data_IF_218655374209
#
_entry.id   IF_218655374209
#
_cell.length_a   1.000
_cell.length_b   1.000
_cell.length_c   1.000
_cell.angle_alpha   90.00
_cell.angle_beta   90.00
_cell.angle_gamma   90.00
#
_symmetry.space_group_name_H-M   'P 1'
#
loop_
_entity.id
_entity.type
_entity.pdbx_description
1 polymer ?
#
# COMPACT_ATOMS: atom_id res chain seq x y z
N UNK A 1 -29.43 50.96 50.48
CA UNK A 1 -28.09 51.01 51.38
C UNK A 1 -26.96 50.20 50.61
N UNK A 2 -26.24 50.58 50.64
CA UNK A 2 -24.92 50.41 49.62
C UNK A 2 -23.73 50.00 50.84
N UNK A 3 -23.30 48.56 50.07
CA UNK A 3 -22.18 48.01 50.88
C UNK A 3 -21.22 47.72 49.88
N UNK A 4 -20.39 48.01 49.85
CA UNK A 4 -19.55 48.04 48.73
C UNK A 4 -17.58 47.30 49.50
N UNK A 5 -17.69 45.69 49.04
CA UNK A 5 -17.10 44.86 49.69
C UNK A 5 -15.47 44.54 48.96
N UNK A 6 -14.18 45.12 49.53
CA UNK A 6 -13.40 45.47 48.82
C UNK A 6 -12.56 44.26 49.25
N UNK A 7 -11.95 43.70 47.59
CA UNK A 7 -11.03 42.41 47.71
C UNK A 7 -9.83 42.31 47.93
N UNK A 8 -9.17 42.12 48.93
CA UNK A 8 -7.61 42.29 49.56
C UNK A 8 -6.72 41.01 48.64
N UNK A 9 -5.84 41.84 48.75
CA UNK A 9 -5.01 40.90 47.64
C UNK A 9 -3.58 40.68 48.26
N UNK A 10 -3.43 39.16 48.42
CA UNK A 10 -2.27 38.90 49.42
C UNK A 10 -1.15 38.05 48.69
N UNK A 11 0.08 39.33 47.56
CA UNK A 11 1.34 39.04 47.73
C UNK A 11 2.07 37.84 48.20
N UNK A 12 1.95 36.46 47.57
CA UNK A 12 2.76 35.76 47.99
C UNK A 12 4.35 35.82 47.18
N UNK A 13 5.47 36.24 48.15
CA UNK A 13 6.93 36.49 47.94
C UNK A 13 7.57 34.67 47.38
N UNK A 14 7.66 34.53 45.66
CA UNK A 14 8.52 33.31 45.78
C UNK A 14 9.79 34.02 45.79
N UNK A 15 10.63 33.07 46.88
CA UNK A 15 12.18 32.82 46.84
C UNK A 15 12.43 32.67 45.28
N UNK A 16 13.09 32.95 44.54
CA UNK A 16 14.33 32.87 43.27
C UNK A 16 15.39 32.47 43.73
N UNK A 17 15.57 31.24 43.80
CA UNK A 17 17.11 30.71 44.13
C UNK A 17 17.42 30.52 42.42
N UNK A 18 18.71 30.84 41.86
CA UNK A 18 19.12 30.67 40.93
C UNK A 18 19.69 28.62 40.96
N UNK A 19 19.52 28.27 40.07
CA UNK A 19 19.65 26.92 39.71
C UNK A 19 21.00 27.21 39.04
N UNK A 20 22.32 27.38 38.95
CA UNK A 20 22.91 27.17 38.80
C UNK A 20 22.86 25.54 37.55
N UNK A 21 22.93 25.50 36.29
CA UNK A 21 22.90 24.52 35.42
C UNK A 21 23.77 24.14 35.52
N UNK A 22 24.05 22.78 36.23
CA UNK A 22 25.29 21.90 35.43
C UNK A 22 25.02 21.09 34.07
N UNK A 23 25.76 21.16 33.26
CA UNK A 23 25.29 20.26 32.13
C UNK A 23 25.18 19.17 32.48
N UNK A 24 23.51 18.48 32.62
CA UNK A 24 23.55 17.02 32.39
C UNK A 24 24.82 16.47 31.00
N UNK A 25 25.69 16.28 31.42
CA UNK A 25 26.29 15.71 30.23
C UNK A 25 25.64 14.04 30.67
N UNK A 26 24.82 13.53 28.71
CA UNK A 26 24.55 12.55 28.82
C UNK A 26 25.78 11.13 28.89
N UNK A 27 25.26 10.15 30.05
CA UNK A 27 25.99 9.18 29.85
C UNK A 27 26.44 8.61 28.72
N UNK A 28 27.63 9.35 27.87
CA UNK A 28 28.33 8.86 26.84
C UNK A 28 28.67 6.93 27.28
N UNK A 29 28.81 5.83 26.05
CA UNK A 29 29.36 5.22 26.12
C UNK A 29 30.70 4.95 26.00
N UNK A 30 31.33 4.16 27.58
CA UNK A 30 32.83 4.86 27.47
C UNK A 30 33.89 4.20 26.27
N UNK A 31 34.45 5.16 25.36
CA UNK A 31 34.68 4.57 23.96
C UNK A 31 36.32 3.36 24.71
N UNK A 32 36.94 3.64 25.94
CA UNK A 32 37.31 2.95 26.26
C UNK A 32 37.56 1.27 26.74
N UNK A 33 36.15 0.94 26.72
CA UNK A 33 35.76 -0.38 26.72
C UNK A 33 35.32 -1.59 25.52
N UNK A 34 35.40 -0.36 24.08
CA UNK A 34 35.48 -1.12 22.69
C UNK A 34 36.81 -1.75 22.26
N UNK A 35 36.63 -2.92 21.85
CA UNK A 35 37.64 -3.64 21.28
C UNK A 35 37.95 -2.76 20.30
N UNK A 36 39.63 -2.99 20.09
CA UNK A 36 40.76 -1.68 18.89
C UNK A 36 39.81 -2.12 17.96
N UNK A 37 39.86 -1.19 16.86
CA UNK A 37 39.42 -1.28 15.32
C UNK A 37 40.73 -1.93 14.21
N UNK A 38 40.31 -3.50 13.93
CA UNK A 38 41.15 -3.99 13.22
C UNK A 38 42.53 -2.90 12.82
N UNK A 39 43.60 -3.71 12.32
CA UNK A 39 45.17 -2.56 11.78
C UNK A 39 45.44 -2.84 10.64
N UNK A 40 44.47 -3.67 9.75
CA UNK A 40 44.43 -4.35 8.42
C UNK A 40 43.26 -3.64 7.49
N UNK A 41 43.51 -3.81 6.29
CA UNK A 41 42.69 -3.24 5.30
C UNK A 41 41.14 -4.15 5.44
N UNK A 42 39.84 -3.89 5.31
CA UNK A 42 38.79 -4.24 5.76
C UNK A 42 37.83 -4.15 4.39
N UNK A 43 37.61 -5.35 3.80
CA UNK A 43 36.80 -5.03 2.60
C UNK A 43 35.70 -5.95 3.22
N UNK A 44 34.27 -5.30 2.63
CA UNK A 44 33.04 -5.15 2.90
C UNK A 44 32.34 -6.94 2.50
N UNK A 45 32.75 -7.28 1.02
CA UNK A 45 32.09 -8.28 0.68
C UNK A 45 32.93 -9.75 1.07
N UNK A 46 34.59 -9.25 1.78
CA UNK A 46 34.74 -10.57 2.27
C UNK A 46 35.03 -10.77 4.06
N UNK A 47 35.11 -9.56 4.51
CA UNK A 47 35.18 -9.55 6.24
C UNK A 47 33.68 -9.21 6.53
N UNK A 48 32.81 -8.24 6.34
CA UNK A 48 31.70 -7.70 7.10
C UNK A 48 30.98 -8.68 6.59
N UNK A 49 30.42 -8.68 5.44
CA UNK A 49 29.09 -9.19 4.75
C UNK A 49 28.90 -10.39 4.90
N UNK A 50 29.73 -11.71 5.77
CA UNK A 50 29.63 -12.98 6.69
C UNK A 50 29.41 -13.08 7.65
N UNK A 51 29.90 -11.88 8.32
CA UNK A 51 29.01 -11.36 9.46
C UNK A 51 28.03 -11.47 9.86
N UNK A 52 26.98 -9.94 8.97
CA UNK A 52 25.95 -9.63 8.69
C UNK A 52 25.05 -10.89 8.71
N UNK A 53 25.75 -12.06 7.68
CA UNK A 53 24.80 -12.69 7.15
C UNK A 53 24.54 -14.02 8.43
N UNK A 54 25.10 -14.12 9.24
CA UNK A 54 25.64 -15.12 10.13
C UNK A 54 24.75 -14.46 11.23
N UNK A 55 24.84 -13.19 11.78
CA UNK A 55 24.43 -12.56 12.72
C UNK A 55 22.93 -11.33 13.10
N UNK A 56 23.23 -10.89 11.45
CA UNK A 56 22.16 -9.48 11.62
C UNK A 56 21.04 -9.58 10.64
N UNK A 57 20.80 -10.18 9.28
CA UNK A 57 19.97 -10.32 8.00
C UNK A 57 18.89 -11.52 8.67
N UNK A 58 18.74 -12.05 9.78
CA UNK A 58 17.37 -12.58 10.17
C UNK A 58 16.68 -12.32 10.31
N UNK A 59 17.11 -10.90 11.35
CA UNK A 59 16.53 -9.82 11.51
C UNK A 59 16.37 -8.53 11.38
N UNK A 60 17.72 -8.53 10.88
CA UNK A 60 17.77 -7.18 10.09
C UNK A 60 17.85 -6.80 8.56
N UNK A 61 16.88 -8.21 7.68
CA UNK A 61 17.32 -7.98 6.44
C UNK A 61 16.18 -7.93 5.53
N UNK A 62 15.73 -7.74 4.95
CA UNK A 62 14.32 -7.09 3.56
C UNK A 62 12.88 -7.68 4.26
N UNK A 63 12.81 -8.96 4.80
CA UNK A 63 11.06 -9.73 4.74
C UNK A 63 10.46 -8.78 6.43
N UNK A 64 11.44 -8.71 7.34
CA UNK A 64 10.42 -8.05 8.53
C UNK A 64 11.64 -7.57 9.37
N UNK A 65 12.60 -6.25 8.95
CA UNK A 65 13.12 -6.26 9.61
C UNK A 65 12.74 -5.48 11.46
N UNK A 66 13.69 -5.87 12.13
CA UNK A 66 13.72 -5.01 13.69
C UNK A 66 13.64 -3.39 14.08
N UNK A 67 13.06 -2.93 14.44
CA UNK A 67 12.77 -1.56 14.76
C UNK A 67 13.33 -0.93 13.50
N UNK A 68 12.11 -1.52 12.47
CA UNK A 68 12.83 -0.95 11.01
C UNK A 68 14.12 -0.89 10.33
N UNK A 69 15.03 -1.36 11.25
CA UNK A 69 16.55 -1.56 11.06
C UNK A 69 16.98 -1.89 10.01
N UNK A 70 17.07 -1.72 8.65
CA UNK A 70 17.79 -3.08 7.43
C UNK A 70 19.45 -2.57 7.31
N UNK A 71 20.17 -3.54 7.59
CA UNK A 71 21.67 -3.63 6.98
C UNK A 71 21.93 -4.54 5.85
N UNK A 72 20.59 -4.90 4.88
CA UNK A 72 21.00 -5.53 4.04
C UNK A 72 21.37 -5.07 2.55
N UNK A 73 21.25 -3.54 2.88
CA UNK A 73 21.52 -2.29 1.25
C UNK A 73 21.99 -1.21 2.54
N UNK A 74 22.98 -0.68 1.68
CA UNK A 74 23.64 0.43 2.50
C UNK A 74 23.30 2.06 2.65
N UNK A 75 22.16 2.16 2.10
CA UNK A 75 21.56 3.43 1.53
C UNK A 75 20.50 2.96 3.25
N UNK A 76 19.51 1.97 3.73
CA UNK A 76 18.75 1.63 4.77
C UNK A 76 19.60 1.45 5.90
N UNK A 77 21.13 1.11 6.02
CA UNK A 77 21.49 1.01 6.94
C UNK A 77 21.97 2.36 7.30
N UNK A 78 22.78 3.28 6.58
CA UNK A 78 23.14 4.36 6.81
C UNK A 78 21.89 5.46 7.41
N UNK A 79 20.37 4.92 6.71
CA UNK A 79 19.19 5.97 7.26
C UNK A 79 18.75 5.24 8.68
N UNK A 80 19.26 4.33 9.10
CA UNK A 80 18.89 3.95 10.30
C UNK A 80 17.72 3.37 10.45
N UNK A 81 16.98 2.88 11.50
CA UNK A 81 16.14 2.33 11.95
C UNK A 81 14.49 3.21 12.64
N UNK A 82 13.70 3.07 13.53
CA UNK A 82 12.72 3.99 13.72
C UNK A 82 13.36 4.57 14.38
N UNK A 83 13.47 4.67 15.64
CA UNK A 83 14.61 5.89 16.81
C UNK A 83 15.64 6.41 16.34
N UNK A 84 16.32 6.31 15.39
CA UNK A 84 17.81 7.06 15.45
C UNK A 84 18.37 6.90 13.97
N UNK A 85 19.39 8.32 13.85
CA UNK A 85 20.11 8.53 12.29
C UNK A 85 21.58 8.09 12.45
N UNK A 86 21.79 7.63 13.89
CA UNK A 86 22.90 7.53 14.56
C UNK A 86 23.37 5.83 14.88
N UNK A 87 23.02 4.92 14.13
CA UNK A 87 22.78 3.01 13.91
C UNK A 87 24.09 3.17 13.24
N UNK A 88 24.55 4.03 12.45
CA UNK A 88 25.80 3.57 11.65
C UNK A 88 26.34 5.47 11.66
N UNK A 89 27.42 5.75 11.73
CA UNK A 89 27.73 6.73 11.97
C UNK A 89 29.14 6.82 10.88
N UNK A 90 28.88 7.27 9.45
CA UNK A 90 30.52 6.61 8.88
C UNK A 90 31.67 7.64 9.21
N UNK A 91 32.62 6.74 9.40
CA UNK A 91 34.05 7.58 9.80
C UNK A 91 34.16 7.83 11.66
N UNK A 92 32.71 7.11 12.42
CA UNK A 92 32.94 6.79 13.91
C UNK A 92 32.27 6.09 14.42
N UNK A 93 32.92 4.98 14.15
CA UNK A 93 32.78 3.33 14.92
C UNK A 93 32.04 4.08 16.77
N UNK A 94 32.97 4.75 17.14
CA UNK A 94 32.56 5.36 18.49
C UNK A 94 31.54 5.54 18.80
N UNK A 95 30.41 5.94 17.87
CA UNK A 95 29.41 6.94 18.13
C UNK A 95 28.67 5.77 17.46
N UNK A 96 28.82 4.94 16.86
CA UNK A 96 27.78 4.01 16.22
C UNK A 96 26.92 3.22 17.23
N UNK A 97 25.46 2.95 17.14
CA UNK A 97 24.96 2.27 18.06
C UNK A 97 25.12 0.79 17.64
N UNK A 98 25.14 0.74 16.56
CA UNK A 98 25.36 -1.17 15.66
C UNK A 98 26.80 -1.33 16.83
N UNK A 99 27.84 -0.72 16.96
CA UNK A 99 28.72 -1.05 17.89
C UNK A 99 28.49 -0.95 18.80
N UNK A 100 28.02 -0.24 19.82
CA UNK A 100 27.72 -0.35 20.97
C UNK A 100 27.12 -1.61 21.62
N UNK A 101 26.06 -2.16 20.78
CA UNK A 101 24.78 -3.23 21.08
C UNK A 101 25.65 -4.38 20.36
N UNK A 102 26.80 -4.75 19.47
CA UNK A 102 27.32 -5.71 19.46
C UNK A 102 28.45 -5.72 20.10
N UNK A 103 28.84 -4.75 21.08
CA UNK A 103 29.96 -5.05 22.29
C UNK A 103 29.44 -4.82 23.70
N UNK A 104 28.02 -4.67 23.35
CA UNK A 104 26.78 -5.65 24.79
C UNK A 104 27.36 -4.24 25.93
N UNK A 105 27.57 -2.73 25.58
CA UNK A 105 27.85 -1.86 26.27
C UNK A 105 26.42 -1.54 26.59
N UNK A 106 25.71 -0.98 26.22
CA UNK A 106 23.81 -1.20 26.28
C UNK A 106 23.44 -2.01 27.10
N UNK A 107 22.66 -1.83 28.41
CA UNK A 107 21.57 -2.84 28.81
C UNK A 107 20.52 -3.17 27.96
N UNK A 108 19.63 -3.91 27.64
CA UNK A 108 18.54 -4.38 27.00
C UNK A 108 18.93 -4.43 25.81
N UNK A 109 19.55 -4.15 24.84
CA UNK A 109 20.09 -3.88 23.85
C UNK A 109 21.10 -4.62 22.78
N UNK A 110 21.49 -5.73 24.06
CA UNK A 110 22.25 -6.55 23.53
C UNK A 110 22.14 -7.08 21.68
N UNK A 111 23.10 -7.18 21.13
CA UNK A 111 23.13 -7.88 19.42
C UNK A 111 24.62 -8.72 19.48
N UNK A 112 24.02 -9.90 19.11
CA UNK A 112 22.61 -10.45 18.61
C UNK A 112 21.91 -10.49 20.01
N UNK A 113 20.63 -10.85 20.15
CA UNK A 113 19.97 -10.73 21.72
C UNK A 113 20.48 -12.29 22.39
N UNK A 114 20.13 -12.05 23.55
CA UNK A 114 20.74 -13.60 24.19
C UNK A 114 19.23 -14.36 23.62
N UNK A 115 20.00 -16.21 23.44
CA UNK A 115 19.24 -16.94 22.67
C UNK A 115 18.80 -16.80 21.25
N UNK A 116 19.15 -15.59 20.47
CA UNK A 116 19.28 -15.20 19.43
C UNK A 116 20.02 -15.22 18.60
N UNK A 117 21.59 -15.81 18.90
CA UNK A 117 22.65 -16.00 18.54
C UNK A 117 23.89 -15.83 18.90
N UNK A 118 25.02 -16.29 18.96
CA UNK A 118 26.21 -16.36 19.43
C UNK A 118 26.81 -15.09 19.27
N UNK A 119 27.13 -14.40 20.78
CA UNK A 119 27.85 -12.70 20.18
C UNK A 119 29.09 -12.75 19.58
N UNK A 120 29.12 -11.52 19.01
CA UNK A 120 30.28 -11.68 17.80
C UNK A 120 31.61 -11.88 18.81
N UNK A 121 32.46 -11.87 18.20
CA UNK A 121 34.47 -11.92 18.80
C UNK A 121 34.50 -10.61 18.83
N UNK A 122 35.79 -10.32 19.82
CA UNK A 122 36.18 -8.83 19.55
C UNK A 122 36.64 -8.59 18.37
N UNK A 123 37.25 -10.05 17.78
CA UNK A 123 37.60 -9.39 16.10
C UNK A 123 37.00 -9.30 15.17
N UNK A 124 35.63 -9.69 15.28
CA UNK A 124 34.77 -9.52 14.58
C UNK A 124 34.20 -8.41 14.62
N UNK A 125 34.52 -7.66 15.82
CA UNK A 125 34.04 -6.42 16.20
C UNK A 125 34.77 -5.67 15.53
N UNK A 126 36.26 -5.66 16.00
CA UNK A 126 37.24 -4.82 15.37
C UNK A 126 37.06 -4.72 13.60
N UNK A 127 36.39 -5.82 13.28
CA UNK A 127 36.39 -5.65 11.88
C UNK A 127 35.16 -4.88 11.48
N UNK A 128 34.15 -4.96 12.13
CA UNK A 128 32.84 -3.96 12.03
C UNK A 128 33.32 -2.45 12.55
N UNK A 129 34.10 -1.89 13.44
CA UNK A 129 34.87 -0.68 13.62
C UNK A 129 35.43 -0.07 12.80
N UNK A 130 36.42 -1.17 12.24
CA UNK A 130 37.18 -0.60 11.23
C UNK A 130 36.50 -0.46 9.80
N UNK A 131 35.46 -1.22 9.27
CA UNK A 131 34.77 -0.82 8.29
C UNK A 131 33.62 1.00 8.50
N UNK A 132 33.61 0.79 9.88
CA UNK A 132 32.81 2.20 9.65
C UNK A 132 33.82 2.79 10.15
N UNK A 133 34.40 3.24 10.40
CA UNK A 133 35.85 3.99 10.51
C UNK A 133 36.41 4.28 9.35
N UNK A 134 35.94 3.27 8.40
CA UNK A 134 36.13 3.77 6.82
C UNK A 134 35.67 4.21 5.64
N UNK A 135 34.36 4.68 6.22
CA UNK A 135 33.22 5.67 5.94
C UNK A 135 31.92 4.45 5.55
N UNK A 136 31.86 3.55 6.27
CA UNK A 136 31.12 2.60 6.08
C UNK A 136 30.64 2.09 4.42
N UNK A 137 31.67 1.90 3.61
CA UNK A 137 32.06 1.84 1.96
C UNK A 137 31.70 -0.18 1.83
N UNK A 138 30.87 -0.14 0.83
CA UNK A 138 30.10 -1.04 0.11
C UNK A 138 30.71 -0.83 -0.84
N UNK A 139 30.84 -2.24 -1.45
CA UNK A 139 31.87 -2.60 -3.02
C UNK A 139 30.22 -1.47 -4.19
N UNK A 140 31.05 -1.05 -5.37
CA UNK A 140 29.98 0.18 -6.05
C UNK A 140 28.86 -0.95 -6.73
N UNK A 141 27.92 -0.67 -6.06
CA UNK A 141 26.45 -1.48 -7.12
C UNK A 141 26.20 -2.33 -6.34
N UNK A 142 26.68 -1.89 -4.72
CA UNK A 142 25.53 -2.85 -3.40
C UNK A 142 25.02 -1.49 -3.27
N UNK A 143 24.62 -0.36 -3.72
CA UNK A 143 23.97 1.00 -3.29
C UNK A 143 22.52 1.08 -3.81
N UNK A 144 21.83 -0.03 -4.23
CA UNK A 144 20.82 -0.05 -4.61
C UNK A 144 19.90 -1.22 -4.94
N UNK A 145 18.70 -1.47 -4.10
CA UNK A 145 18.09 -2.58 -4.81
C UNK A 145 18.08 -2.04 -6.59
N UNK A 146 18.41 -2.86 -7.28
CA UNK A 146 17.80 -2.66 -8.39
C UNK A 146 16.31 -2.23 -8.29
N UNK A 147 16.00 -1.20 -8.33
CA UNK A 147 14.08 -1.02 -9.00
C UNK A 147 14.50 -1.33 -10.30
N UNK A 148 14.19 -2.42 -10.65
CA UNK A 148 13.88 -2.90 -11.63
C UNK A 148 12.54 -2.88 -12.16
N UNK A 149 12.21 -2.55 -13.27
CA UNK A 149 10.98 -2.49 -14.43
C UNK A 149 10.68 -3.55 -14.08
N UNK A 150 9.38 -4.46 -13.58
CA UNK A 150 8.61 -5.80 -13.18
C UNK A 150 7.31 -5.59 -14.16
N UNK A 151 7.22 -6.41 -15.07
CA UNK A 151 6.34 -6.54 -15.73
C UNK A 151 5.72 -8.09 -16.18
N UNK A 152 4.15 -8.12 -15.54
CA UNK A 152 3.92 -9.16 -15.78
C UNK A 152 2.32 -9.02 -16.35
N UNK A 153 2.51 -10.50 -17.26
CA UNK A 153 1.40 -10.38 -17.94
C UNK A 153 0.18 -11.84 -18.26
N UNK A 154 -0.51 -11.76 -18.44
CA UNK A 154 -1.18 -13.31 -18.54
C UNK A 154 -2.33 -13.06 -19.53
N UNK A 155 -1.42 -13.60 -20.92
CA UNK A 155 -2.67 -13.57 -22.14
C UNK A 155 -3.41 -14.42 -22.11
N UNK A 156 -4.67 -14.54 -22.79
CA UNK A 156 -5.91 -15.59 -22.38
C UNK A 156 -6.22 -15.76 -24.52
N UNK A 157 -6.49 -16.16 -24.85
CA UNK A 157 -7.11 -17.02 -25.79
C UNK A 157 -7.72 -18.26 -25.75
N UNK A 158 -9.24 -17.98 -25.80
CA UNK A 158 -10.38 -19.00 -25.58
C UNK A 158 -11.37 -19.08 -26.55
N UNK A 159 -12.26 -20.23 -26.28
CA UNK A 159 -13.28 -20.20 -27.50
C UNK A 159 -14.71 -20.71 -26.77
N UNK A 160 -15.61 -20.06 -26.55
CA UNK A 160 -16.87 -20.13 -25.38
C UNK A 160 -17.67 -20.95 -26.79
N UNK A 161 -18.34 -22.41 -25.97
CA UNK A 161 -19.13 -22.93 -26.64
C UNK A 161 -20.62 -23.22 -25.13
N UNK A 162 -21.66 -22.83 -25.90
CA UNK A 162 -22.74 -23.15 -24.93
C UNK A 162 -23.67 -24.06 -25.57
N UNK A 163 -24.26 -24.74 -24.57
CA UNK A 163 -25.16 -25.61 -25.18
C UNK A 163 -26.72 -25.49 -24.24
N UNK A 164 -27.74 -25.33 -24.53
CA UNK A 164 -29.17 -24.44 -23.99
C UNK A 164 -29.03 -23.31 -24.58
N UNK A 165 -29.99 -22.34 -23.45
CA UNK A 165 -29.77 -21.24 -23.87
C UNK A 165 -28.95 -19.92 -23.91
N UNK A 166 -28.52 -19.85 -24.97
CA UNK A 166 -27.34 -18.84 -25.37
C UNK A 166 -27.46 -17.56 -24.75
N UNK A 167 -28.97 -17.15 -24.54
CA UNK A 167 -29.51 -15.54 -24.29
C UNK A 167 -29.30 -15.34 -23.00
N UNK A 168 -29.49 -16.84 -22.04
CA UNK A 168 -29.25 -17.40 -20.21
C UNK A 168 -28.33 -17.50 -20.25
N UNK A 169 -27.37 -17.69 -20.47
CA UNK A 169 -25.68 -18.03 -20.48
C UNK A 169 -25.56 -16.49 -20.98
N UNK A 170 -25.02 -15.44 -21.70
CA UNK A 170 -25.08 -14.53 -21.90
C UNK A 170 -25.77 -13.61 -20.50
N UNK A 171 -26.44 -13.23 -20.28
CA UNK A 171 -27.34 -12.72 -19.37
C UNK A 171 -26.55 -12.93 -18.04
N UNK A 172 -26.22 -14.63 -17.58
CA UNK A 172 -25.72 -14.93 -15.94
C UNK A 172 -24.25 -14.40 -16.06
N UNK A 173 -23.44 -14.76 -17.35
CA UNK A 173 -22.18 -14.63 -17.04
C UNK A 173 -21.73 -13.46 -17.96
N UNK A 174 -22.04 -12.80 -18.50
CA UNK A 174 -21.72 -11.09 -18.80
C UNK A 174 -21.16 -11.36 -19.84
N UNK A 175 -20.95 -12.86 -21.18
CA UNK A 175 -20.05 -13.57 -22.02
C UNK A 175 -21.31 -14.03 -23.13
N UNK A 176 -20.52 -13.37 -24.28
CA UNK A 176 -20.95 -14.31 -25.55
C UNK A 176 -20.24 -15.29 -26.11
N UNK A 177 -21.08 -16.30 -26.83
CA UNK A 177 -20.21 -17.32 -26.72
C UNK A 177 -19.02 -17.15 -28.21
N UNK A 178 -18.35 -17.91 -28.99
CA UNK A 178 -17.34 -17.42 -29.43
C UNK A 178 -16.08 -17.37 -28.80
N UNK A 179 -14.92 -16.60 -29.71
CA UNK A 179 -13.70 -16.41 -29.68
C UNK A 179 -13.45 -15.30 -28.29
N UNK A 180 -12.51 -15.43 -27.11
CA UNK A 180 -12.75 -14.67 -26.77
C UNK A 180 -10.82 -14.55 -26.70
N UNK A 181 -10.07 -13.08 -26.56
CA UNK A 181 -8.80 -13.07 -26.32
C UNK A 181 -8.45 -11.64 -25.91
N UNK A 182 -7.24 -11.53 -25.63
CA UNK A 182 -6.53 -10.18 -24.58
C UNK A 182 -5.74 -10.44 -23.75
N UNK A 183 -6.04 -9.59 -22.42
CA UNK A 183 -5.19 -9.96 -21.27
C UNK A 183 -6.42 -9.97 -20.09
N UNK A 184 -6.02 -11.17 -19.33
CA UNK A 184 -6.91 -11.81 -18.51
C UNK A 184 -5.94 -10.48 -16.94
N UNK A 185 -4.77 -10.59 -17.09
CA UNK A 185 -4.20 -9.40 -16.17
C UNK A 185 -3.06 -9.04 -16.79
N UNK A 186 -2.58 -7.94 -16.53
CA UNK A 186 -1.20 -7.55 -17.10
C UNK A 186 -0.59 -5.93 -15.38
N UNK A 187 0.34 -6.08 -15.28
CA UNK A 187 1.00 -5.68 -13.87
C UNK A 187 1.97 -5.38 -14.54
N UNK A 188 2.96 -3.33 -14.34
CA UNK A 188 4.16 -3.28 -14.79
C UNK A 188 4.11 -2.46 -13.45
N UNK A 189 5.02 -2.43 -12.62
CA UNK A 189 5.89 -1.93 -11.39
C UNK A 189 7.36 -1.17 -11.82
N UNK A 190 7.46 0.23 -11.88
CA UNK A 190 8.29 1.07 -12.50
C UNK A 190 8.87 2.00 -11.13
N UNK A 191 10.16 2.10 -10.82
CA UNK A 191 10.39 2.67 -9.74
C UNK A 191 10.12 4.39 -10.64
N UNK A 192 9.68 5.22 -10.17
CA UNK A 192 9.45 6.48 -10.29
C UNK A 192 10.00 7.56 -9.24
N UNK A 193 11.52 7.61 -9.79
CA UNK A 193 12.16 8.99 -9.18
C UNK A 193 12.92 7.87 -7.82
N UNK A 194 13.25 8.95 -6.94
CA UNK A 194 14.37 8.55 -5.80
C UNK A 194 13.49 7.68 -4.59
N UNK A 195 12.23 7.60 -4.12
CA UNK A 195 11.36 7.55 -3.55
C UNK A 195 9.70 6.84 -3.74
N UNK A 196 9.65 6.91 -4.99
CA UNK A 196 8.51 6.31 -5.57
C UNK A 196 8.20 5.18 -6.21
N UNK A 197 7.14 4.36 -6.50
CA UNK A 197 6.95 3.45 -7.19
C UNK A 197 5.56 3.41 -8.23
N UNK A 198 5.57 3.07 -9.31
CA UNK A 198 4.74 3.43 -10.41
C UNK A 198 4.04 2.03 -10.46
N UNK A 199 2.77 1.90 -10.23
CA UNK A 199 1.82 0.08 -10.68
C UNK A 199 0.97 0.89 -12.17
N UNK A 200 1.23 0.10 -12.63
CA UNK A 200 -0.40 0.09 -14.03
C UNK A 200 -0.46 -1.38 -13.81
N UNK A 201 -1.64 -1.33 -13.87
CA UNK A 201 -2.03 -2.52 -13.79
C UNK A 201 -3.88 -3.00 -14.42
N UNK A 202 -4.29 -3.80 -14.94
CA UNK A 202 -5.30 -4.01 -15.67
C UNK A 202 -5.97 -5.72 -16.54
N UNK A 203 -6.94 -4.96 -16.74
CA UNK A 203 -7.27 -6.02 -17.69
C UNK A 203 -8.64 -5.70 -18.85
N UNK A 204 -7.86 -6.54 -20.27
CA UNK A 204 -8.71 -6.08 -21.45
C UNK A 204 -9.21 -7.43 -21.94
N UNK A 205 -10.26 -7.83 -22.08
CA UNK A 205 -11.35 -9.03 -22.87
C UNK A 205 -12.19 -8.19 -24.56
N UNK A 206 -11.49 -8.81 -25.25
CA UNK A 206 -12.17 -8.81 -26.67
C UNK A 206 -12.82 -10.00 -27.21
N UNK A 207 -13.87 -10.22 -27.64
CA UNK A 207 -15.12 -8.89 -27.78
C UNK A 207 -16.11 -8.43 -26.68
N UNK A 208 -15.96 -9.03 -25.54
CA UNK A 208 -16.57 -9.45 -24.21
C UNK A 208 -16.89 -7.78 -23.91
N UNK A 209 -15.89 -7.11 -24.29
CA UNK A 209 -16.25 -5.03 -23.81
C UNK A 209 -15.65 -5.42 -22.21
N UNK A 210 -15.02 -5.80 -21.69
CA UNK A 210 -14.84 -5.83 -20.50
C UNK A 210 -12.93 -5.35 -19.80
N UNK A 211 -12.92 -4.04 -19.77
CA UNK A 211 -11.42 -3.64 -19.25
C UNK A 211 -11.20 -2.91 -18.24
N UNK A 212 -10.65 -2.85 -17.40
CA UNK A 212 -10.68 -2.34 -16.76
C UNK A 212 -8.31 -1.73 -16.63
N UNK A 213 -8.55 -0.88 -16.00
CA UNK A 213 -6.92 -0.16 -16.42
C UNK A 213 -6.70 1.15 -14.74
N UNK A 214 -5.86 0.54 -13.84
CA UNK A 214 -5.50 1.10 -12.80
C UNK A 214 -4.23 1.52 -12.86
N UNK A 215 -4.18 3.19 -12.65
CA UNK A 215 -2.73 3.46 -12.02
C UNK A 215 -2.57 3.94 -10.64
N UNK A 216 -1.11 3.68 -10.24
CA UNK A 216 -1.03 3.91 -8.91
C UNK A 216 0.08 4.33 -8.83
N UNK A 217 0.47 5.90 -8.72
CA UNK A 217 1.64 6.19 -7.89
C UNK A 217 1.83 6.53 -6.07
N UNK A 218 3.02 5.49 -5.50
CA UNK A 218 2.97 4.92 -4.53
C UNK A 218 4.64 5.68 -4.00
N UNK A 219 4.28 6.62 -2.96
CA UNK A 219 5.44 6.96 -2.20
C UNK A 219 5.41 6.94 -0.36
N UNK A 220 6.10 5.64 -0.46
CA UNK A 220 5.79 5.03 1.14
C UNK A 220 5.59 6.26 2.24
N UNK A 221 6.33 7.28 2.17
CA UNK A 221 6.45 7.57 3.32
C UNK A 221 5.61 8.84 3.72
N UNK A 222 4.48 9.41 2.51
CA UNK A 222 3.95 10.61 2.41
C UNK A 222 2.53 10.09 1.72
N UNK A 223 2.06 8.27 0.80
CA UNK A 223 0.77 8.71 0.17
C UNK A 223 1.09 7.84 -0.84
N UNK A 224 -0.04 8.00 -1.74
CA UNK A 224 -0.85 7.39 -2.85
C UNK A 224 -1.85 8.38 -3.85
N UNK A 225 -1.64 8.40 -4.41
CA UNK A 225 -2.59 8.52 -5.69
C UNK A 225 -3.03 7.58 -6.72
N UNK A 226 -4.22 7.51 -6.89
CA UNK A 226 -4.63 5.97 -7.70
C UNK A 226 -5.86 6.78 -8.53
N UNK A 227 -5.92 6.18 -10.06
CA UNK A 227 -6.79 6.70 -10.71
C UNK A 227 -7.09 5.28 -11.87
N UNK A 228 -7.90 5.46 -11.90
CA UNK A 228 -8.42 3.97 -12.82
C UNK A 228 -9.90 3.99 -13.80
N UNK A 229 -10.40 3.53 -14.28
CA UNK A 229 -11.08 3.30 -15.36
C UNK A 229 -11.52 1.87 -15.35
N UNK A 230 -12.65 1.50 -15.47
CA UNK A 230 -13.10 0.03 -15.56
C UNK A 230 -15.13 0.22 -16.30
N UNK A 231 -14.97 -0.76 -17.20
CA UNK A 231 -16.10 -0.76 -18.35
C UNK A 231 -16.17 -2.45 -18.32
N UNK A 232 -17.58 -2.54 -18.35
CA UNK A 232 -18.26 -4.13 -18.70
C UNK A 232 -19.21 -3.78 -19.24
N UNK A 233 -19.84 -5.02 -20.04
CA UNK A 233 -21.21 -4.97 -20.62
C UNK A 233 -21.88 -5.98 -20.01
N UNK A 234 -23.09 -5.70 -19.35
CA UNK A 234 -24.02 -6.57 -18.80
C UNK A 234 -25.20 -6.87 -20.01
N UNK A 235 -25.51 -7.91 -20.02
CA UNK A 235 -26.58 -8.61 -21.18
C UNK A 235 -27.77 -8.60 -20.68
N UNK A 236 -29.08 -8.62 -21.29
CA UNK A 236 -30.64 -8.99 -20.79
C UNK A 236 -31.08 -9.65 -22.06
N UNK A 237 -32.34 -10.88 -21.56
CA UNK A 237 -32.58 -11.10 -22.14
C UNK A 237 -34.03 -10.65 -23.04
N UNK A 238 -34.23 -10.65 -24.43
CA UNK A 238 -35.11 -10.19 -25.24
C UNK A 238 -36.24 -10.67 -25.70
N UNK A 239 -36.52 -11.62 -24.57
CA UNK A 239 -37.62 -12.55 -24.57
C UNK A 239 -38.83 -12.36 -23.45
N UNK A 240 -40.21 -11.74 -23.67
CA UNK A 240 -40.69 -11.93 -22.33
C UNK A 240 -40.70 -13.11 -21.10
N UNK A 241 -40.80 -12.61 -20.17
CA UNK A 241 -40.51 -13.77 -19.05
C UNK A 241 -41.57 -14.68 -19.22
N UNK A 242 -42.39 -15.05 -19.76
CA UNK A 242 -43.08 -16.33 -19.78
C UNK A 242 -42.85 -17.65 -21.10
N UNK A 243 -42.21 -18.61 -20.15
CA UNK A 243 -41.98 -19.42 -20.83
C UNK A 243 -43.00 -21.16 -20.97
N UNK A 244 -43.87 -21.15 -21.99
CA UNK A 244 -44.94 -22.63 -21.86
C UNK A 244 -44.11 -23.55 -22.14
N UNK A 245 -44.74 -24.69 -20.90
CA UNK A 245 -44.69 -26.11 -21.42
C UNK A 245 -44.63 -26.19 -22.89
N UNK A 246 -45.60 -25.90 -23.57
CA UNK A 246 -46.00 -26.26 -25.19
C UNK A 246 -45.24 -25.21 -26.27
N UNK A 247 -43.76 -25.61 -26.25
CA UNK A 247 -43.43 -25.29 -27.85
C UNK A 247 -43.36 -24.20 -28.51
N UNK A 248 -44.46 -23.03 -27.96
CA UNK A 248 -44.26 -21.70 -28.61
C UNK A 248 -43.10 -20.95 -28.43
N UNK A 249 -42.71 -20.52 -29.62
CA UNK A 249 -40.98 -19.88 -29.34
C UNK A 249 -41.19 -18.36 -28.81
N UNK A 250 -40.99 -18.28 -27.91
CA UNK A 250 -41.06 -16.81 -26.89
C UNK A 250 -41.09 -15.98 -28.31
N UNK A 251 -41.98 -14.76 -27.90
CA UNK A 251 -41.78 -13.28 -28.65
C UNK A 251 -40.52 -12.76 -28.15
N UNK A 252 -39.87 -12.24 -29.43
CA UNK A 252 -37.93 -11.81 -29.53
C UNK A 252 -37.93 -10.47 -29.80
N UNK A 253 -37.44 -9.67 -29.31
CA UNK A 253 -37.00 -8.29 -29.83
C UNK A 253 -36.17 -8.24 -31.07
N UNK A 254 -35.50 -9.57 -31.50
CA UNK A 254 -34.48 -9.59 -32.27
C UNK A 254 -33.07 -8.43 -32.53
N UNK A 255 -32.80 -8.56 -30.98
CA UNK A 255 -31.80 -7.50 -30.55
C UNK A 255 -30.98 -7.63 -29.31
N UNK A 256 -29.76 -7.50 -29.54
CA UNK A 256 -29.07 -7.71 -28.41
C UNK A 256 -29.14 -6.35 -26.95
N UNK A 257 -30.29 -6.76 -26.13
CA UNK A 257 -30.53 -5.78 -25.09
C UNK A 257 -29.31 -5.87 -23.93
N UNK A 258 -28.48 -4.73 -23.96
CA UNK A 258 -27.23 -4.57 -23.00
C UNK A 258 -27.45 -3.33 -22.04
N UNK A 259 -26.51 -2.72 -21.32
CA UNK A 259 -26.30 -1.49 -20.64
C UNK A 259 -24.62 -1.94 -20.63
N UNK A 260 -24.14 -0.70 -20.60
CA UNK A 260 -22.46 -0.68 -20.63
C UNK A 260 -22.24 0.61 -19.49
N UNK A 261 -21.55 -0.43 -18.31
CA UNK A 261 -21.44 0.10 -17.00
C UNK A 261 -20.28 0.91 -17.58
N UNK A 262 -19.42 1.81 -16.53
CA UNK A 262 -18.25 2.65 -16.85
C UNK A 262 -18.23 3.82 -15.68
N UNK A 263 -17.18 3.20 -15.43
CA UNK A 263 -16.56 4.01 -13.63
C UNK A 263 -14.98 4.47 -13.59
N UNK A 264 -14.96 5.71 -13.67
CA UNK A 264 -13.92 6.72 -13.52
C UNK A 264 -13.85 6.85 -12.10
N UNK A 265 -12.44 6.81 -11.54
CA UNK A 265 -12.07 7.41 -10.07
C UNK A 265 -10.72 7.50 -10.16
N UNK A 266 -10.74 8.75 -9.17
CA UNK A 266 -9.60 8.67 -8.69
C UNK A 266 -9.28 9.19 -6.95
N UNK A 267 -8.40 8.21 -6.29
CA UNK A 267 -7.82 8.01 -4.91
C UNK A 267 -6.78 8.71 -4.64
N UNK A 268 -6.69 9.94 -3.82
CA UNK A 268 -5.53 10.43 -2.84
C UNK A 268 -5.38 10.15 -1.48
N UNK A 269 -4.49 9.75 -1.04
CA UNK A 269 -4.05 8.85 0.37
C UNK A 269 -3.01 9.22 0.76
N UNK A 270 -2.93 10.24 1.75
CA UNK A 270 -1.76 10.32 2.79
C UNK A 270 -1.64 9.21 3.93
N UNK A 271 -0.33 8.54 3.80
CA UNK A 271 0.04 7.72 4.42
C UNK A 271 1.20 7.79 5.02
N UNK A 272 1.49 8.68 5.99
CA UNK A 272 2.44 8.73 6.94
C UNK A 272 2.15 8.30 8.38
N UNK A 273 3.16 8.35 8.88
CA UNK A 273 3.49 7.22 10.10
C UNK A 273 2.88 8.18 11.17
N UNK A 274 3.19 9.25 11.50
CA UNK A 274 2.84 10.49 12.49
C UNK A 274 1.33 11.44 12.42
N UNK A 275 0.44 10.63 11.13
CA UNK A 275 -0.76 10.83 11.25
C UNK A 275 -1.64 10.24 10.47
N UNK A 276 -2.57 10.62 11.28
CA UNK A 276 -4.23 9.47 10.50
C UNK A 276 -3.93 9.46 9.08
N UNK A 277 -4.15 8.43 9.10
CA UNK A 277 -4.77 7.96 7.58
C UNK A 277 -5.61 8.54 6.82
N UNK A 278 -5.51 9.00 5.78
CA UNK A 278 -6.64 9.67 5.19
C UNK A 278 -6.78 9.43 3.90
N UNK A 279 -8.03 9.21 3.33
CA UNK A 279 -8.32 8.67 1.58
C UNK A 279 -9.34 9.81 0.88
N UNK A 280 -9.17 10.28 -0.01
CA UNK A 280 -10.13 11.21 0.01
C UNK A 280 -10.29 10.78 -1.95
N UNK A 281 -11.43 10.26 -2.18
CA UNK A 281 -11.94 10.17 -3.48
C UNK A 281 -12.86 10.68 -3.97
N UNK A 282 -13.24 10.52 -5.43
CA UNK A 282 -13.98 11.00 -6.23
C UNK A 282 -14.02 9.65 -7.48
N UNK A 283 -15.63 9.54 -7.29
CA UNK A 283 -15.48 8.67 -8.67
C UNK A 283 -16.91 8.79 -9.63
N UNK A 284 -16.82 8.90 -10.21
CA UNK A 284 -17.88 8.83 -11.68
C UNK A 284 -18.32 7.51 -12.05
N UNK A 285 -19.89 7.03 -11.73
CA UNK A 285 -20.23 6.07 -12.62
C UNK A 285 -21.32 6.76 -13.33
N UNK A 286 -21.44 5.47 -14.92
CA UNK A 286 -22.43 5.89 -15.57
C UNK A 286 -23.21 4.58 -16.10
N UNK A 287 -24.31 4.58 -16.59
CA UNK A 287 -25.06 2.98 -16.99
C UNK A 287 -25.54 3.27 -18.52
N UNK A 288 -25.58 2.84 -19.52
CA UNK A 288 -26.07 3.71 -20.50
C UNK A 288 -26.39 2.17 -21.60
N UNK A 289 -27.64 2.13 -21.64
CA UNK A 289 -28.15 1.29 -22.63
C UNK A 289 -29.84 0.71 -22.79
N UNK A 290 -29.92 -0.40 -22.99
CA UNK A 290 -31.28 -1.27 -23.14
C UNK A 290 -31.39 -2.35 -22.34
N UNK A 291 -32.09 -2.09 -21.26
CA UNK A 291 -32.63 -2.77 -20.46
C UNK A 291 -33.52 -3.51 -20.65
N UNK A 292 -33.82 -5.01 -20.07
CA UNK A 292 -35.38 -5.70 -20.27
C UNK A 292 -35.86 -5.10 -19.42
N UNK A 293 -37.97 -4.99 -19.80
CA UNK A 293 -38.77 -4.94 -18.29
C UNK A 293 -39.43 -5.99 -18.66
N UNK A 294 -40.13 -6.62 -17.09
CA UNK A 294 -41.40 -7.61 -17.38
C UNK A 294 -42.57 -6.05 -17.29
N UNK A 295 -42.68 -5.24 -18.20
CA UNK A 295 -44.01 -4.69 -18.15
C UNK A 295 -45.17 -4.93 -18.68
N UNK A 296 -46.26 -5.62 -18.27
CA UNK A 296 -47.72 -5.70 -18.97
C UNK A 296 -48.19 -4.74 -19.80
N UNK A 297 -48.68 -4.76 -20.98
CA UNK A 297 -49.26 -4.04 -21.55
C UNK A 297 -51.21 -4.67 -21.63
N UNK A 298 -51.75 -3.58 -22.49
CA UNK A 298 -53.07 -3.66 -22.30
C UNK A 298 -53.48 -4.96 -22.97
N UNK A 299 -53.47 -6.21 -23.12
CA UNK A 299 -54.42 -6.96 -24.11
C UNK A 299 -55.14 -7.59 -23.81
N UNK A 300 -56.43 -8.03 -24.84
CA UNK A 300 -57.48 -8.53 -23.97
C UNK A 300 -57.04 -10.14 -23.35
N UNK A 301 -56.31 -10.63 -23.82
CA UNK A 301 -56.07 -11.71 -23.37
C UNK A 301 -54.72 -12.03 -22.62
N UNK A 302 -54.18 -12.43 -21.66
CA UNK A 302 -52.50 -12.54 -20.67
C UNK A 302 -51.21 -12.47 -21.37
N UNK A 303 -50.87 -12.00 -22.38
CA UNK A 303 -49.58 -12.39 -22.75
C UNK A 303 -48.40 -11.07 -22.64
N UNK A 304 -47.32 -11.49 -21.53
CA UNK A 304 -46.44 -10.37 -21.40
C UNK A 304 -45.55 -10.32 -22.84
N UNK A 305 -45.80 -8.84 -23.37
CA UNK A 305 -45.03 -8.56 -24.40
C UNK A 305 -43.82 -8.34 -24.00
N UNK A 306 -42.69 -8.88 -24.90
CA UNK A 306 -41.35 -8.45 -24.52
C UNK A 306 -41.27 -6.77 -24.78
N UNK A 307 -40.95 -6.09 -23.92
CA UNK A 307 -40.36 -4.85 -23.68
C UNK A 307 -39.57 -4.48 -23.49
N UNK A 308 -38.36 -3.28 -23.17
CA UNK A 308 -37.33 -2.51 -22.64
C UNK A 308 -37.65 -1.20 -22.64
N UNK A 309 -36.56 -0.70 -21.14
CA UNK A 309 -36.25 0.68 -21.13
C UNK A 309 -34.90 0.81 -21.91
N UNK A 310 -35.12 2.24 -21.75
CA UNK A 310 -33.29 3.02 -22.10
C UNK A 310 -33.07 3.51 -21.08
N UNK A 311 -31.76 3.30 -20.47
CA UNK A 311 -31.03 3.23 -19.80
C UNK A 311 -30.32 4.43 -19.65
N UNK A 312 -30.23 5.45 -19.07
CA UNK A 312 -29.02 6.21 -19.54
C UNK A 312 -28.76 7.47 -17.96
N UNK A 313 -28.39 7.07 -17.02
CA UNK A 313 -28.25 7.27 -15.70
C UNK A 313 -26.72 7.50 -15.18
N UNK A 314 -26.49 8.66 -14.47
CA UNK A 314 -24.70 8.89 -14.13
C UNK A 314 -25.20 9.23 -12.51
N UNK A 315 -24.19 9.44 -12.20
CA UNK A 315 -23.65 9.27 -10.42
C UNK A 315 -21.87 9.56 -9.91
N UNK A 316 -22.30 10.70 -9.40
CA UNK A 316 -20.64 11.20 -9.08
C UNK A 316 -20.67 10.85 -7.08
N UNK A 317 -20.05 10.43 -7.43
CA UNK A 317 -19.85 9.77 -5.60
C UNK A 317 -18.42 10.37 -5.00
N UNK A 318 -18.50 11.15 -3.89
CA UNK A 318 -17.57 11.67 -3.38
C UNK A 318 -17.23 10.62 -1.83
N UNK A 319 -16.27 10.35 -1.63
CA UNK A 319 -15.57 9.13 -0.61
C UNK A 319 -14.55 10.32 0.32
N UNK A 320 -14.52 9.97 1.50
CA UNK A 320 -13.68 10.01 2.51
C UNK A 320 -13.10 9.47 3.48
N UNK A 321 -12.15 8.49 3.43
CA UNK A 321 -11.81 7.14 4.58
C UNK A 321 -10.86 8.09 5.25
N UNK A 322 -10.57 7.90 6.67
CA UNK A 322 -10.05 8.75 7.88
C UNK A 322 -9.85 6.93 8.75
N UNK A 323 -8.23 6.87 9.18
CA UNK A 323 -7.82 6.37 10.28
C UNK A 323 -7.21 5.99 11.51
N UNK A 324 -7.27 6.41 12.24
CA UNK A 324 -6.09 6.57 13.20
C UNK A 324 -6.20 5.17 14.57
N UNK A 325 -4.75 5.36 14.92
CA UNK A 325 -4.90 4.07 15.76
C UNK A 325 -4.09 5.12 17.18
N UNK A 326 -4.56 5.27 18.05
CA UNK A 326 -4.50 5.97 19.49
C UNK A 326 -4.55 4.54 20.58
N UNK A 327 -3.48 4.51 21.46
CA UNK A 327 -3.20 3.51 22.82
C UNK A 327 -3.51 2.15 22.46
N UNK A 328 -3.42 1.35 21.15
CA UNK A 328 -3.90 0.36 20.69
C UNK A 328 -5.69 0.39 20.51
N UNK A 329 -6.06 1.26 20.28
CA UNK A 329 -7.17 1.31 19.61
C UNK A 329 -7.00 1.73 18.46
N UNK A 330 -7.79 1.40 17.44
CA UNK A 330 -8.07 1.99 15.76
C UNK A 330 -9.67 2.26 15.67
N UNK A 331 -9.22 3.97 15.14
CA UNK A 331 -10.32 4.25 15.18
C UNK A 331 -10.88 4.74 13.39
N UNK A 332 -11.78 4.66 12.98
CA UNK A 332 -11.90 4.78 11.54
C UNK A 332 -13.10 5.10 11.47
N UNK A 333 -13.55 5.67 10.32
CA UNK A 333 -14.78 7.13 9.74
C UNK A 333 -14.40 6.73 8.37
N UNK A 334 -15.78 6.67 7.61
CA UNK A 334 -15.82 6.17 6.35
C UNK A 334 -17.37 7.33 5.83
N UNK A 335 -17.00 8.44 4.75
CA UNK A 335 -17.89 9.25 4.36
C UNK A 335 -17.98 8.83 3.09
N UNK A 336 -19.49 8.69 2.36
CA UNK A 336 -19.79 8.50 1.20
C UNK A 336 -20.86 9.96 0.94
N UNK A 337 -20.59 10.28 0.29
CA UNK A 337 -21.79 11.35 -0.88
C UNK A 337 -21.95 10.99 -2.13
N UNK A 338 -23.39 10.92 -2.49
CA UNK A 338 -23.63 10.50 -3.97
C UNK A 338 -24.50 11.32 -4.55
N UNK A 339 -24.48 11.24 -5.77
CA UNK A 339 -25.46 13.09 -6.41
C UNK A 339 -25.55 11.96 -7.80
N UNK A 340 -26.76 12.04 -8.23
CA UNK A 340 -27.47 11.60 -9.64
C UNK A 340 -27.98 12.66 -10.28
N UNK A 341 -27.74 12.86 -11.66
CA UNK A 341 -27.66 13.94 -12.74
C UNK A 341 -29.37 13.45 -13.20
#
# INVERSE_FOLDING_TARGET
MNSSATIQWSLVLAILLPLAGLPLRGAGIDAARLPSAAGVPVDFERDVKPIFDQSCFRCHGPERPKSRFRLDNRESALKGGENNKDDIVPGNSAQSKLIHYVTRLVEDMEMPPPGKGEPLTPEQIGLLRKWVDDGARWPPGAETIKRETQFTVTPIAQWITVRGNEQKFREDWGQKKGFTAGYERFELIEPAGKDAELKVDGRALFPQEDYRVALTLTRPEVGFVRVGYDTYRKYFNDTGGFYAPNNQPPLSLVRDLHEDFRKAWLDVGLARTDWPKLVVGYEYQSRRGDESTLQWGPVVTQNIAPAYKQVDESAHILKLDASHEFGGVLIEDMFRGEFYD
#
